data_IF_895427063404
#
_entry.id   IF_895427063404
#
_cell.length_a   1.000
_cell.length_b   1.000
_cell.length_c   1.000
_cell.angle_alpha   90.00
_cell.angle_beta   90.00
_cell.angle_gamma   90.00
#
_symmetry.space_group_name_H-M   'P 1'
#
loop_
_entity.id
_entity.type
_entity.pdbx_description
1 polymer ?
#
# COMPACT_ATOMS: atom_id res chain seq x y z
N UNK A 1 9.59 14.19 32.24
CA UNK A 1 9.97 14.38 30.71
C UNK A 1 9.81 13.43 30.15
N UNK A 2 8.81 12.73 29.60
CA UNK A 2 8.79 11.76 28.48
C UNK A 2 8.43 12.08 26.86
N UNK A 3 9.22 11.63 26.19
CA UNK A 3 9.08 11.45 24.45
C UNK A 3 8.31 10.52 24.59
N UNK A 4 7.36 10.27 23.67
CA UNK A 4 6.95 9.28 22.89
C UNK A 4 6.96 8.70 21.41
N UNK A 5 7.32 8.38 20.79
CA UNK A 5 6.75 8.21 19.26
C UNK A 5 5.51 7.17 19.02
N UNK A 6 5.17 6.81 18.09
CA UNK A 6 3.89 6.29 17.91
C UNK A 6 3.62 5.81 16.33
N UNK A 7 3.33 5.28 15.72
CA UNK A 7 2.91 4.94 14.38
C UNK A 7 2.09 4.99 14.45
N UNK A 8 1.23 5.88 13.56
CA UNK A 8 -0.93 5.55 13.25
C UNK A 8 -0.81 5.67 11.39
N UNK A 9 -2.23 4.34 11.32
CA UNK A 9 -2.37 4.51 9.92
C UNK A 9 -3.88 5.27 9.88
N UNK A 10 -3.68 6.43 10.04
CA UNK A 10 -4.88 7.07 9.82
C UNK A 10 -5.93 7.12 8.61
N UNK A 11 -5.59 7.02 7.59
CA UNK A 11 -6.27 7.10 6.52
C UNK A 11 -5.55 5.85 5.22
N UNK A 12 -6.98 5.06 4.87
CA UNK A 12 -6.28 4.03 3.52
C UNK A 12 -7.73 4.09 2.54
N UNK A 13 -7.24 4.41 2.03
CA UNK A 13 -8.27 5.04 -0.06
C UNK A 13 -8.33 4.15 -0.75
N UNK A 14 -8.93 3.36 -1.48
CA UNK A 14 -9.52 2.59 -2.72
C UNK A 14 -9.61 3.46 -3.59
N UNK A 15 -8.37 3.48 -4.35
CA UNK A 15 -8.42 4.26 -6.04
C UNK A 15 -8.66 3.78 -7.54
N UNK A 16 -9.33 4.16 -8.44
CA UNK A 16 -9.32 4.20 -9.23
C UNK A 16 -9.99 2.83 -9.76
N UNK A 17 -10.04 2.59 -10.92
CA UNK A 17 -10.67 0.93 -11.56
C UNK A 17 -9.64 -0.15 -11.58
N UNK A 18 -8.73 0.13 -10.84
CA UNK A 18 -7.56 -1.29 -10.55
C UNK A 18 -7.22 -1.39 -9.37
N UNK A 19 -8.31 -0.75 -8.35
CA UNK A 19 -7.99 -0.61 -7.11
C UNK A 19 -7.12 -0.39 -6.16
N UNK A 20 -6.34 0.72 -6.89
CA UNK A 20 -4.74 1.13 -5.92
C UNK A 20 -5.29 1.56 -4.30
N UNK A 21 -4.47 0.86 -3.22
CA UNK A 21 -4.99 1.10 -2.00
C UNK A 21 -3.52 1.49 -1.50
N UNK A 22 -4.31 3.37 -1.11
CA UNK A 22 -3.92 4.48 -1.15
C UNK A 22 -3.18 4.09 0.28
N UNK A 23 -2.28 4.34 1.41
CA UNK A 23 -1.91 4.11 2.92
C UNK A 23 -1.06 5.55 3.37
N UNK A 24 -1.79 6.07 4.45
CA UNK A 24 -1.00 7.05 4.96
C UNK A 24 -0.93 6.67 5.87
N UNK A 25 0.72 6.53 6.73
CA UNK A 25 1.39 6.67 7.76
C UNK A 25 1.68 7.72 8.49
N UNK A 26 1.31 8.29 9.89
CA UNK A 26 1.78 9.38 10.80
C UNK A 26 2.63 8.87 11.69
N UNK A 27 3.70 9.75 11.96
CA UNK A 27 4.76 9.40 12.85
C UNK A 27 4.36 10.59 13.68
N UNK A 28 4.00 10.20 14.90
CA UNK A 28 4.02 11.03 15.73
C UNK A 28 4.82 11.40 17.01
N UNK A 29 5.06 12.69 17.53
CA UNK A 29 5.88 12.67 18.40
C UNK A 29 5.13 13.47 20.02
N UNK A 30 4.84 12.38 21.29
CA UNK A 30 4.23 13.46 22.30
C UNK A 30 5.46 13.65 23.63
N UNK A 31 5.40 14.69 23.97
CA UNK A 31 6.13 15.31 25.02
C UNK A 31 4.65 15.33 26.41
N UNK A 32 4.91 13.98 27.30
CA UNK A 32 4.21 14.29 28.22
C UNK A 32 2.35 14.19 28.21
N UNK A 33 2.29 13.03 26.94
CA UNK A 33 1.10 13.38 26.61
C UNK A 33 0.45 13.88 25.51
N UNK A 34 1.35 15.16 25.63
CA UNK A 34 0.60 16.40 24.42
C UNK A 34 1.25 16.40 23.03
N UNK A 35 0.79 16.12 22.19
CA UNK A 35 1.50 15.88 20.75
C UNK A 35 2.15 17.28 20.21
N UNK A 36 3.43 17.20 19.91
CA UNK A 36 4.13 18.18 19.28
C UNK A 36 4.24 18.26 17.90
N UNK A 37 4.38 17.29 17.33
CA UNK A 37 5.06 17.42 16.07
C UNK A 37 4.02 16.18 14.90
N UNK A 38 3.64 15.99 14.19
CA UNK A 38 3.45 14.84 13.32
C UNK A 38 3.83 15.17 11.73
N UNK A 39 4.71 13.53 11.11
CA UNK A 39 4.58 13.68 10.03
C UNK A 39 3.90 12.42 9.15
N UNK A 40 3.72 12.76 7.83
CA UNK A 40 2.83 12.08 7.07
C UNK A 40 3.92 10.81 6.09
N UNK A 41 4.10 10.06 5.86
CA UNK A 41 4.12 9.21 4.61
C UNK A 41 3.13 8.18 3.85
N UNK A 42 3.02 8.16 2.59
CA UNK A 42 2.32 7.77 2.08
C UNK A 42 2.76 6.80 0.84
N UNK A 43 2.07 5.51 1.07
CA UNK A 43 2.70 4.37 -0.15
C UNK A 43 1.01 3.99 -0.57
N UNK A 44 1.97 3.25 -1.72
CA UNK A 44 0.63 2.78 -2.34
C UNK A 44 0.76 0.84 -2.81
N UNK A 45 -0.41 0.37 -2.79
CA UNK A 45 -0.37 -1.25 -2.79
C UNK A 45 -0.83 -1.35 -4.14
N UNK A 46 -0.44 -2.07 -5.19
CA UNK A 46 -1.36 -2.49 -6.48
C UNK A 46 -1.51 -4.13 -5.93
N UNK A 47 -2.48 -4.60 -6.94
CA UNK A 47 -2.54 -6.16 -6.89
C UNK A 47 -1.45 -6.85 -7.03
N UNK A 48 -0.31 -6.62 -7.40
CA UNK A 48 0.73 -7.27 -8.06
C UNK A 48 1.83 -6.85 -8.94
N UNK A 49 3.16 -7.56 -9.28
CA UNK A 49 3.49 -7.13 -10.89
C UNK A 49 3.95 -7.97 -11.69
N UNK A 50 4.34 -7.91 -13.08
CA UNK A 50 4.52 -8.99 -13.95
C UNK A 50 5.84 -9.76 -13.74
N UNK A 51 5.76 -10.72 -14.40
CA UNK A 51 7.25 -11.54 -14.18
C UNK A 51 7.72 -11.54 -15.50
N UNK A 52 8.27 -12.06 -16.21
CA UNK A 52 9.21 -12.49 -17.41
C UNK A 52 8.53 -12.82 -18.70
N UNK A 53 7.53 -13.87 -17.82
CA UNK A 53 6.93 -13.90 -18.67
C UNK A 53 4.76 -13.63 -18.84
N UNK A 54 4.92 -12.37 -18.74
CA UNK A 54 3.69 -11.61 -18.45
C UNK A 54 2.47 -12.34 -17.57
N UNK A 55 3.02 -13.04 -16.49
CA UNK A 55 2.11 -14.12 -15.87
C UNK A 55 2.32 -12.64 -14.50
N UNK A 56 0.86 -12.17 -13.72
CA UNK A 56 0.81 -11.59 -12.65
C UNK A 56 1.15 -12.16 -11.43
N UNK A 57 2.49 -11.65 -10.84
CA UNK A 57 2.33 -12.06 -9.17
C UNK A 57 1.72 -11.44 -8.79
N UNK A 58 1.27 -12.02 -7.34
CA UNK A 58 0.29 -11.20 -6.42
C UNK A 58 1.33 -10.46 -5.41
N UNK A 59 0.75 -9.50 -4.92
CA UNK A 59 1.43 -8.94 -4.07
C UNK A 59 1.34 -9.54 -2.25
N UNK A 60 2.19 -9.91 -2.52
CA UNK A 60 2.13 -11.12 -0.97
C UNK A 60 2.15 -10.47 0.26
N UNK A 61 1.70 -9.10 0.46
CA UNK A 61 0.82 -8.25 0.92
C UNK A 61 1.74 -8.62 2.55
N UNK A 62 2.93 -9.06 2.63
CA UNK A 62 3.56 -9.46 4.12
C UNK A 62 4.51 -7.95 4.36
N UNK A 63 5.00 -7.06 3.74
CA UNK A 63 5.94 -5.92 3.75
C UNK A 63 5.47 -4.72 3.02
N UNK A 64 5.49 -3.45 3.89
CA UNK A 64 5.02 -2.24 3.55
C UNK A 64 6.30 -2.10 1.99
N UNK A 65 6.64 -0.96 1.31
CA UNK A 65 7.54 -0.77 0.09
C UNK A 65 8.65 -0.50 0.88
N UNK A 66 8.84 -0.71 2.22
CA UNK A 66 10.14 -0.72 3.24
C UNK A 66 10.91 -2.01 3.19
N UNK A 67 10.70 -2.84 2.75
CA UNK A 67 11.04 -4.10 2.58
C UNK A 67 11.03 -5.10 4.22
N UNK A 68 10.80 -3.99 5.30
CA UNK A 68 10.75 -4.55 6.61
C UNK A 68 9.68 -4.55 7.62
N UNK A 69 9.12 -3.32 7.37
CA UNK A 69 7.61 -3.51 8.01
C UNK A 69 6.73 -3.96 7.09
N UNK A 70 6.44 -4.87 8.52
CA UNK A 70 5.08 -5.59 8.01
C UNK A 70 3.42 -5.06 7.82
N UNK A 71 3.19 -5.28 6.67
CA UNK A 71 1.58 -4.64 6.48
C UNK A 71 0.74 -4.98 7.43
N UNK A 72 0.27 -3.61 8.22
CA UNK A 72 -1.17 -3.65 9.12
C UNK A 72 -2.24 -4.79 8.67
N UNK A 73 -2.92 -5.79 9.34
CA UNK A 73 -3.89 -6.52 8.93
C UNK A 73 -4.85 -5.97 8.41
N UNK A 74 -5.53 -4.72 8.98
CA UNK A 74 -6.88 -3.62 8.38
C UNK A 74 -6.45 -3.64 6.77
N UNK A 75 -5.20 -3.35 6.29
CA UNK A 75 -4.97 -2.92 5.11
C UNK A 75 -4.65 -4.06 4.45
N UNK A 76 -3.91 -5.16 4.24
CA UNK A 76 -4.21 -6.61 4.11
C UNK A 76 -5.55 -7.00 3.96
N UNK A 77 -6.66 -6.76 4.67
CA UNK A 77 -7.74 -7.26 4.52
C UNK A 77 -8.63 -6.34 3.71
N UNK A 78 -8.37 -5.15 3.84
CA UNK A 78 -8.67 -4.10 2.52
C UNK A 78 -8.12 -4.79 1.40
N UNK A 79 -7.47 -4.71 1.28
CA UNK A 79 -6.66 -5.28 -0.33
C UNK A 79 -7.34 -6.44 -0.90
N UNK A 80 -6.98 -7.80 0.40
CA UNK A 80 -8.17 -9.01 -0.28
C UNK A 80 -9.12 -8.27 -0.34
N UNK A 81 -9.79 -7.93 0.11
CA UNK A 81 -11.35 -7.35 -0.29
C UNK A 81 -11.71 -6.71 -1.94
N UNK A 82 -10.43 -5.94 -2.36
CA UNK A 82 -11.27 -5.09 -3.55
C UNK A 82 -9.92 -5.78 -4.38
N UNK A 83 -8.84 -6.36 -4.71
CA UNK A 83 -8.76 -7.23 -5.22
C UNK A 83 -8.82 -8.44 -5.82
N UNK A 84 -10.01 -8.59 -6.17
CA UNK A 84 -11.11 -9.77 -7.38
C UNK A 84 -10.35 -10.15 -8.35
N UNK A 85 -10.74 -11.49 -8.51
CA UNK A 85 -10.18 -12.29 -9.85
C UNK A 85 -10.25 -10.70 -10.87
N UNK A 86 -11.03 -10.26 -11.39
CA UNK A 86 -11.38 -9.26 -11.94
C UNK A 86 -10.46 -8.26 -12.37
N UNK A 87 -10.10 -7.59 -10.97
CA UNK A 87 -9.39 -6.43 -10.81
C UNK A 87 -8.14 -7.07 -11.11
N UNK A 88 -7.53 -7.73 -10.50
CA UNK A 88 -6.53 -8.82 -11.17
C UNK A 88 -6.12 -8.68 -12.78
N UNK A 89 -7.16 -9.46 -13.19
CA UNK A 89 -7.09 -9.79 -14.81
C UNK A 89 -6.71 -8.12 -15.39
N UNK A 90 -7.89 -6.98 -14.73
CA UNK A 90 -7.68 -5.95 -15.91
C UNK A 90 -6.12 -4.93 -15.68
N UNK A 91 -5.63 -5.29 -13.92
CA UNK A 91 -4.50 -4.40 -13.50
C UNK A 91 -3.54 -5.61 -14.69
N UNK A 92 -3.38 -6.49 -14.57
CA UNK A 92 -2.52 -7.69 -15.66
C UNK A 92 -2.50 -6.75 -16.60
N UNK A 93 -3.73 -6.61 -17.41
CA UNK A 93 -3.71 -6.26 -18.91
C UNK A 93 -3.16 -4.85 -19.23
N UNK A 94 -3.59 -4.20 -18.12
CA UNK A 94 -2.93 -2.64 -18.13
C UNK A 94 -1.05 -2.84 -17.82
N UNK A 95 -0.64 -3.70 -17.45
CA UNK A 95 0.96 -4.22 -17.32
C UNK A 95 1.61 -4.05 -18.56
N UNK A 96 1.03 -5.47 -19.57
CA UNK A 96 1.01 -5.67 -20.41
C UNK A 96 1.38 -4.57 -21.61
N UNK A 97 0.17 -3.82 -21.37
CA UNK A 97 -0.14 -3.05 -22.54
C UNK A 97 0.67 -1.36 -21.88
N UNK A 98 1.21 -1.21 -20.86
CA UNK A 98 1.55 -0.58 -20.24
C UNK A 98 3.55 -1.09 -21.36
N UNK A 99 4.21 -2.47 -20.84
CA UNK A 99 5.44 -2.38 -21.39
C UNK A 99 5.28 -2.54 -22.47
N UNK A 100 4.43 -2.67 -23.80
CA UNK A 100 4.62 -2.65 -25.06
C UNK A 100 4.54 -1.34 -25.20
N UNK A 101 3.85 -0.33 -24.57
CA UNK A 101 3.62 0.96 -24.98
C UNK A 101 4.93 1.99 -24.89
N UNK A 102 5.94 1.28 -24.09
CA UNK A 102 6.96 2.22 -24.28
C UNK A 102 8.00 2.37 -25.51
N UNK A 103 7.90 3.64 -25.87
CA UNK A 103 8.99 4.18 -26.94
C UNK A 103 10.03 3.50 -27.64
#
# INVERSE_FOLDING_TARGET
>A
MALTESIEYDKIEVVGIYKAVQVRKATVIKKDGTELTRSFERYVLHPGALDDSDNLVDNPLDKEPDGVTAIPTEVSAICNAVWTTDVKAAWKAKLIADKSGTP
#
